data_IF_888912339084
#
_entry.id   IF_888912339084
#
_cell.length_a   1.000
_cell.length_b   1.000
_cell.length_c   1.000
_cell.angle_alpha   90.00
_cell.angle_beta   90.00
_cell.angle_gamma   90.00
#
_symmetry.space_group_name_H-M   'P 1'
#
loop_
_entity.id
_entity.type
_entity.pdbx_description
1 polymer ?
#
# COMPACT_ATOMS: atom_id res chain seq x y z
N UNK A 1 6.00 -3.84 -24.12
CA UNK A 1 5.29 -4.44 -22.69
C UNK A 1 3.66 -3.77 -22.96
N UNK A 2 3.09 -4.96 -23.08
CA UNK A 2 1.12 -4.30 -22.27
C UNK A 2 1.61 -3.60 -21.36
N UNK A 3 1.18 -2.54 -20.78
CA UNK A 3 1.26 -1.65 -19.29
C UNK A 3 -0.18 -2.09 -18.89
N UNK A 4 -0.12 -2.14 -17.50
CA UNK A 4 -1.27 -2.44 -16.77
C UNK A 4 -1.71 -0.83 -16.23
N UNK A 5 -2.71 0.35 -16.63
CA UNK A 5 -3.32 1.10 -16.36
C UNK A 5 -4.46 0.88 -15.17
N UNK A 6 -4.16 1.73 -14.01
CA UNK A 6 -4.77 1.30 -12.19
C UNK A 6 -5.92 2.60 -12.97
N UNK A 7 -6.75 2.82 -12.50
CA UNK A 7 -7.92 4.01 -12.05
C UNK A 7 -8.42 3.70 -11.45
N UNK A 8 -8.07 4.72 -10.44
CA UNK A 8 -8.57 4.72 -8.59
C UNK A 8 -9.97 5.41 -8.99
N UNK A 9 -10.98 4.48 -8.35
CA UNK A 9 -12.58 5.36 -7.91
C UNK A 9 -12.91 5.50 -6.61
N UNK A 10 -11.55 4.98 -5.98
CA UNK A 10 -12.04 5.25 -4.47
C UNK A 10 -11.86 6.31 -3.84
N UNK A 11 -13.15 6.70 -2.74
CA UNK A 11 -13.70 8.01 -1.71
C UNK A 11 -13.48 7.93 -1.11
N UNK A 12 -12.72 8.83 0.16
CA UNK A 12 -12.54 9.09 1.44
C UNK A 12 -13.62 9.08 1.79
N UNK A 13 -13.88 8.17 2.96
CA UNK A 13 -14.94 8.17 3.82
C UNK A 13 -16.74 7.38 3.26
N UNK A 14 -16.32 6.81 2.17
CA UNK A 14 -17.40 5.95 1.80
C UNK A 14 -17.34 4.08 2.30
N UNK A 15 -18.66 3.88 2.51
CA UNK A 15 -19.11 2.21 2.82
C UNK A 15 -19.28 1.83 1.21
N UNK A 16 -19.76 0.68 1.05
CA UNK A 16 -20.35 0.21 -0.13
C UNK A 16 -21.63 0.54 -0.26
N UNK A 17 -22.33 0.74 0.89
CA UNK A 17 -23.67 1.73 0.81
C UNK A 17 -23.85 3.00 0.08
N UNK A 18 -22.68 4.16 0.94
CA UNK A 18 -22.61 5.24 0.08
C UNK A 18 -22.56 5.29 -1.31
N UNK A 19 -21.45 4.48 -1.30
CA UNK A 19 -21.09 4.82 -2.65
C UNK A 19 -21.71 3.97 -3.72
N UNK A 20 -22.70 3.60 -3.61
CA UNK A 20 -24.14 3.40 -4.27
C UNK A 20 -24.51 4.49 -4.48
N UNK A 21 -25.16 5.11 -3.41
CA UNK A 21 -26.10 5.86 -3.19
C UNK A 21 -26.03 7.42 -3.73
N UNK A 22 -24.72 7.16 -3.69
CA UNK A 22 -24.09 8.65 -4.38
C UNK A 22 -23.59 8.42 -6.08
N UNK A 23 -24.60 7.57 -6.60
CA UNK A 23 -24.15 7.11 -7.91
C UNK A 23 -22.11 6.73 -8.45
N UNK A 24 -21.73 6.27 -7.68
CA UNK A 24 -20.27 6.52 -7.95
C UNK A 24 -20.24 4.94 -8.50
N UNK A 25 -20.64 3.63 -7.95
CA UNK A 25 -20.57 2.75 -8.57
C UNK A 25 -21.05 2.49 -9.98
N UNK A 26 -22.25 3.57 -10.10
CA UNK A 26 -23.02 3.47 -11.87
C UNK A 26 -21.64 4.10 -12.74
N UNK A 27 -20.86 4.87 -12.27
CA UNK A 27 -19.82 5.89 -12.94
C UNK A 27 -18.65 4.56 -13.02
N UNK A 28 -18.44 3.87 -11.98
CA UNK A 28 -17.07 2.81 -12.61
C UNK A 28 -17.78 1.68 -13.44
N UNK A 29 -18.77 1.19 -12.68
CA UNK A 29 -19.35 0.14 -14.05
C UNK A 29 -19.42 0.64 -15.46
N UNK A 30 -19.95 1.57 -15.64
CA UNK A 30 -20.24 2.61 -16.52
C UNK A 30 -19.06 2.69 -17.64
N UNK A 31 -18.51 2.70 -16.82
CA UNK A 31 -16.27 2.87 -17.50
C UNK A 31 -15.49 1.37 -17.84
N UNK A 32 -16.07 0.01 -17.18
CA UNK A 32 -15.38 -1.17 -17.17
C UNK A 32 -16.05 -1.88 -18.37
N UNK A 33 -14.73 -2.65 -18.90
CA UNK A 33 -14.62 -3.38 -20.03
C UNK A 33 -14.05 -4.77 -19.66
N UNK A 34 -14.70 -5.61 -21.45
CA UNK A 34 -14.49 -7.30 -20.92
C UNK A 34 -12.68 -7.19 -21.29
N UNK A 35 -12.33 -7.98 -19.86
CA UNK A 35 -11.47 -7.99 -19.52
C UNK A 35 -10.49 -6.93 -18.34
N UNK A 36 -11.71 -6.11 -18.15
CA UNK A 36 -10.67 -5.05 -16.97
C UNK A 36 -11.23 -6.28 -15.86
N UNK A 37 -10.18 -5.43 -14.51
CA UNK A 37 -10.04 -6.38 -13.44
C UNK A 37 -10.70 -5.12 -12.78
N UNK A 38 -11.62 -5.48 -11.76
CA UNK A 38 -12.09 -4.64 -10.68
C UNK A 38 -12.15 -5.33 -8.74
N UNK A 39 -10.95 -4.47 -8.56
CA UNK A 39 -10.71 -4.70 -7.29
C UNK A 39 -11.64 -3.57 -6.64
N UNK A 40 -11.84 -4.23 -5.72
CA UNK A 40 -13.14 -4.12 -4.56
C UNK A 40 -12.51 -4.24 -2.96
N UNK A 41 -12.74 -3.00 -2.11
CA UNK A 41 -12.89 -3.01 -0.94
C UNK A 41 -13.60 -2.15 0.05
N UNK A 42 -14.28 -3.00 0.37
CA UNK A 42 -14.82 -2.45 1.64
C UNK A 42 -14.67 -2.70 3.23
N UNK A 43 -15.85 -2.10 4.10
CA UNK A 43 -15.88 -2.90 5.10
C UNK A 43 -15.68 -1.00 6.58
N UNK A 44 -14.59 -0.49 6.21
CA UNK A 44 -14.18 0.19 7.13
C UNK A 44 -15.49 1.54 7.33
N UNK A 45 -16.09 1.56 6.41
CA UNK A 45 -17.04 2.64 6.86
C UNK A 45 -18.69 1.79 6.90
N UNK A 46 -18.44 0.48 6.56
CA UNK A 46 -20.04 -0.39 6.49
C UNK A 46 -20.42 -0.70 7.96
N UNK A 47 -19.45 -0.62 8.89
CA UNK A 47 -19.03 -1.00 10.57
C UNK A 47 -19.69 0.19 10.82
N UNK A 48 -19.66 1.39 10.45
CA UNK A 48 -19.95 3.26 11.18
C UNK A 48 -21.64 2.58 11.54
N UNK A 49 -21.67 3.28 12.50
CA UNK A 49 -23.38 3.53 13.22
C UNK A 49 -24.20 4.58 12.20
N UNK A 50 -23.47 4.77 11.58
CA UNK A 50 -24.03 6.34 10.69
C UNK A 50 -24.98 5.65 9.64
N UNK A 51 -26.33 5.62 9.86
CA UNK A 51 -27.12 5.05 8.87
C UNK A 51 -27.07 5.76 7.13
N UNK A 52 -26.84 6.41 6.79
CA UNK A 52 -25.71 6.25 5.28
C UNK A 52 -24.69 6.18 4.99
N UNK A 53 -24.39 5.01 5.63
CA UNK A 53 -22.81 4.76 5.57
C UNK A 53 -23.27 2.68 5.68
N UNK A 54 -23.99 2.83 7.09
CA UNK A 54 -24.17 1.36 7.68
C UNK A 54 -24.78 0.14 7.06
N UNK A 55 -24.47 -0.73 6.88
CA UNK A 55 -24.53 -2.29 6.19
C UNK A 55 -24.23 -3.31 6.97
N UNK A 56 -24.88 -4.36 7.07
CA UNK A 56 -25.16 -5.37 8.15
C UNK A 56 -24.03 -6.70 7.63
N UNK A 57 -23.19 -7.20 8.10
CA UNK A 57 -22.59 -8.56 7.23
C UNK A 57 -23.12 -9.93 7.75
N UNK A 58 -23.62 -10.29 6.12
CA UNK A 58 -24.35 -11.77 6.33
C UNK A 58 -25.67 -11.09 5.85
N UNK A 59 -25.62 -10.11 5.43
CA UNK A 59 -26.92 -9.38 4.84
C UNK A 59 -26.62 -8.12 3.78
N UNK A 60 -26.96 -6.94 3.88
CA UNK A 60 -27.04 -5.80 3.50
C UNK A 60 -25.55 -5.22 2.65
N UNK A 61 -24.02 -5.86 3.68
CA UNK A 61 -23.55 -5.45 2.92
C UNK A 61 -22.72 -6.79 2.05
N UNK A 62 -23.33 -8.18 2.24
CA UNK A 62 -23.04 -8.89 1.22
C UNK A 62 -23.87 -8.71 -0.04
N UNK A 63 -25.15 -8.47 -0.05
CA UNK A 63 -25.64 -8.09 -1.00
C UNK A 63 -25.28 -6.87 -1.71
N UNK A 64 -24.55 -5.76 -1.30
CA UNK A 64 -23.56 -5.42 -1.74
C UNK A 64 -22.24 -5.68 -2.71
N UNK A 65 -21.88 -6.18 -1.68
CA UNK A 65 -20.39 -6.70 -2.21
C UNK A 65 -21.00 -7.58 -3.91
N UNK A 66 -22.20 -8.23 -3.61
CA UNK A 66 -22.38 -9.40 -4.46
C UNK A 66 -23.18 -8.46 -5.92
N UNK A 67 -23.63 -7.41 -5.54
CA UNK A 67 -24.20 -6.71 -6.69
C UNK A 67 -22.84 -6.22 -7.30
N UNK A 68 -21.81 -5.32 -6.78
CA UNK A 68 -20.66 -5.20 -7.07
C UNK A 68 -19.87 -6.28 -8.32
N UNK A 69 -19.82 -7.64 -7.79
CA UNK A 69 -19.12 -8.25 -8.93
C UNK A 69 -20.01 -9.20 -9.59
N UNK A 70 -21.62 -9.10 -9.20
CA UNK A 70 -22.27 -9.34 -10.47
C UNK A 70 -22.32 -8.57 -11.98
N UNK A 71 -22.49 -7.54 -11.71
CA UNK A 71 -22.35 -5.99 -12.18
C UNK A 71 -20.95 -6.37 -13.08
N UNK A 72 -20.23 -6.22 -12.16
CA UNK A 72 -18.70 -6.70 -12.95
C UNK A 72 -18.32 -7.00 -13.94
N UNK A 73 -19.29 -8.75 -13.57
CA UNK A 73 -19.15 -9.96 -14.61
C UNK A 73 -19.94 -9.49 -15.85
N UNK A 74 -21.19 -8.85 -15.40
CA UNK A 74 -22.07 -8.84 -16.54
C UNK A 74 -21.55 -7.91 -17.86
N UNK A 75 -20.57 -6.57 -17.30
CA UNK A 75 -20.00 -5.81 -18.41
C UNK A 75 -18.03 -6.82 -19.06
N UNK A 76 -18.70 -7.95 -18.55
CA UNK A 76 -17.54 -8.79 -18.66
C UNK A 76 -15.98 -8.44 -18.22
N UNK A 77 -16.08 -8.04 -17.27
CA UNK A 77 -14.97 -7.32 -16.06
C UNK A 77 -14.72 -8.51 -15.28
N UNK A 78 -13.61 -8.59 -14.41
CA UNK A 78 -12.93 -9.48 -13.57
C UNK A 78 -12.82 -9.33 -12.33
N UNK A 79 -13.93 -9.36 -11.07
CA UNK A 79 -14.02 -8.82 -9.90
C UNK A 79 -12.90 -9.64 -9.06
N UNK A 80 -12.59 -9.09 -8.27
CA UNK A 80 -11.17 -9.87 -6.84
C UNK A 80 -11.86 -8.65 -6.04
N UNK A 81 -12.40 -9.66 -5.06
CA UNK A 81 -12.88 -9.18 -3.33
C UNK A 81 -11.63 -9.24 -2.49
N UNK A 82 -11.17 -7.64 -1.47
CA UNK A 82 -10.47 -7.73 -0.89
C UNK A 82 -11.33 -7.28 0.86
N UNK A 83 -10.78 -7.75 1.99
CA UNK A 83 -11.11 -7.56 3.10
C UNK A 83 -10.11 -6.23 3.71
N UNK A 84 -10.87 -5.58 4.47
CA UNK A 84 -10.07 -4.61 5.22
C UNK A 84 -9.00 -4.62 5.94
N UNK A 85 -7.71 -4.00 5.50
CA UNK A 85 -7.00 -3.56 5.99
C UNK A 85 -6.81 -3.50 7.87
N UNK A 86 -5.79 -3.66 8.74
CA UNK A 86 -5.65 -3.74 10.14
C UNK A 86 -5.97 -2.27 10.64
N UNK A 87 -6.48 -2.27 12.11
CA UNK A 87 -5.74 -0.74 12.17
C UNK A 87 -4.93 -1.01 13.22
N UNK A 88 -4.41 -0.57 13.48
CA UNK A 88 -3.37 -0.44 14.80
C UNK A 88 -3.72 -0.03 16.17
N UNK A 89 -4.48 -0.90 16.52
CA UNK A 89 -5.00 -1.38 17.93
C UNK A 89 -4.17 -2.40 18.61
N UNK A 90 -3.37 -1.94 19.84
CA UNK A 90 -2.86 -2.77 20.52
C UNK A 90 -3.74 -2.99 22.19
N UNK A 91 -3.57 -3.95 22.70
CA UNK A 91 -4.31 -3.79 23.79
C UNK A 91 -3.86 -5.86 24.65
N UNK A 92 -4.45 -5.51 25.70
CA UNK A 92 -3.66 -6.95 26.27
C UNK A 92 -3.96 -7.79 25.73
N UNK A 93 -3.24 -8.97 25.71
CA UNK A 93 -3.77 -10.20 25.40
C UNK A 93 -5.05 -11.22 25.14
N UNK A 94 -5.45 -10.47 26.87
CA UNK A 94 -6.76 -11.30 27.12
C UNK A 94 -7.54 -10.31 26.63
N UNK A 95 -6.96 -9.16 25.89
CA UNK A 95 -8.21 -8.13 25.68
C UNK A 95 -9.10 -8.74 24.61
N UNK A 96 -10.13 -9.44 24.92
CA UNK A 96 -11.59 -9.14 23.55
C UNK A 96 -12.54 -8.04 23.36
N UNK A 97 -11.76 -7.20 22.50
CA UNK A 97 -11.93 -6.16 21.88
C UNK A 97 -12.54 -6.73 20.59
N UNK A 98 -13.48 -7.55 21.02
CA UNK A 98 -14.74 -8.44 19.67
C UNK A 98 -15.07 -6.80 19.58
N UNK A 99 -15.36 -6.10 18.08
CA UNK A 99 -16.16 -5.22 18.02
C UNK A 99 -17.72 -5.38 18.39
N UNK A 100 -18.15 -5.00 19.10
CA UNK A 100 -19.78 -5.07 19.66
C UNK A 100 -20.41 -4.84 18.55
N UNK A 101 -21.18 -5.74 18.29
CA UNK A 101 -21.99 -5.81 17.07
C UNK A 101 -23.04 -4.41 17.20
N UNK A 102 -22.64 -3.83 16.38
CA UNK A 102 -23.92 -2.22 17.07
C UNK A 102 -25.43 -2.59 16.67
N UNK A 103 -26.05 -2.09 17.54
CA UNK A 103 -27.74 -2.76 17.96
C UNK A 103 -28.03 -1.83 16.90
N UNK A 104 -29.38 -2.24 16.25
CA UNK A 104 -30.54 -1.05 15.43
C UNK A 104 -30.97 -0.04 16.12
N UNK A 105 -30.92 0.05 17.58
CA UNK A 105 -31.35 0.85 18.13
C UNK A 105 -30.16 1.82 18.30
N UNK A 106 -29.09 1.27 18.34
CA UNK A 106 -27.92 2.37 18.33
C UNK A 106 -27.54 3.36 16.97
N UNK A 107 -27.74 2.67 16.05
CA UNK A 107 -27.86 2.84 14.64
C UNK A 107 -29.15 3.89 14.18
N UNK A 108 -30.25 3.81 14.82
CA UNK A 108 -31.63 5.06 14.82
C UNK A 108 -31.12 5.91 15.87
N UNK A 109 -30.34 5.89 16.61
CA UNK A 109 -29.87 7.19 17.78
C UNK A 109 -28.97 8.19 17.21
N UNK A 110 -28.47 7.54 15.70
CA UNK A 110 -27.28 7.35 15.76
C UNK A 110 -25.75 7.70 16.39
N UNK A 111 -25.60 6.69 17.31
CA UNK A 111 -24.30 6.50 17.90
C UNK A 111 -23.38 5.73 17.19
N UNK A 112 -22.22 6.73 17.39
CA UNK A 112 -21.00 6.62 16.50
C UNK A 112 -20.14 5.61 17.74
N UNK A 113 -20.08 4.31 17.57
CA UNK A 113 -18.63 3.91 18.42
C UNK A 113 -17.73 3.98 18.26
N UNK A 114 -17.28 4.75 17.32
CA UNK A 114 -16.39 4.90 16.91
C UNK A 114 -15.44 6.21 17.52
N UNK A 115 -16.89 6.98 17.59
CA UNK A 115 -16.38 8.20 18.48
C UNK A 115 -16.11 7.75 19.97
N UNK A 116 -16.56 7.07 20.59
CA UNK A 116 -15.93 5.95 21.95
C UNK A 116 -14.68 6.24 21.78
N UNK A 117 -14.19 5.46 20.57
CA UNK A 117 -13.16 4.66 20.14
C UNK A 117 -11.94 5.52 20.16
N UNK A 118 -12.44 6.93 19.07
CA UNK A 118 -11.38 8.28 18.78
C UNK A 118 -11.11 9.42 20.07
N UNK A 119 -12.20 8.98 21.08
CA UNK A 119 -11.82 9.91 22.21
C UNK A 119 -11.19 9.36 23.72
N UNK A 120 -11.14 7.73 23.59
CA UNK A 120 -11.08 7.21 24.25
C UNK A 120 -9.38 7.62 24.44
N UNK A 121 -8.60 8.02 25.83
CA UNK A 121 -7.22 7.92 25.72
C UNK A 121 -7.12 6.34 25.58
N UNK A 122 -6.34 5.87 24.69
CA UNK A 122 -5.54 4.93 24.22
C UNK A 122 -4.56 4.62 25.88
N UNK A 123 -5.03 3.32 26.22
CA UNK A 123 -4.35 3.05 27.05
C UNK A 123 -2.75 2.84 26.83
N UNK A 124 -1.27 3.08 27.44
CA UNK A 124 -0.41 3.35 27.26
C UNK A 124 -0.01 1.57 26.91
N UNK A 125 0.19 1.37 25.88
CA UNK A 125 0.66 0.28 24.96
C UNK A 125 1.91 0.03 25.83
N UNK A 126 1.88 -1.59 26.39
CA UNK A 126 2.43 -2.16 27.28
C UNK A 126 3.60 -2.95 26.33
N UNK A 127 4.63 -3.48 26.58
CA UNK A 127 5.73 -4.30 26.12
C UNK A 127 4.57 -6.33 25.97
N UNK A 128 4.62 -6.59 24.91
CA UNK A 128 3.22 -8.18 24.95
C UNK A 128 1.64 -7.96 24.18
N UNK A 129 2.07 -6.96 24.46
CA UNK A 129 0.83 -5.97 23.87
C UNK A 129 0.17 -6.84 22.31
N UNK A 130 -1.12 -7.14 22.08
CA UNK A 130 -1.20 -7.83 20.69
C UNK A 130 -2.23 -7.11 20.33
N UNK A 131 -2.02 -7.07 18.54
CA UNK A 131 -2.85 -6.38 17.99
C UNK A 131 -4.48 -7.23 18.14
N UNK A 132 -5.67 -6.32 18.20
CA UNK A 132 -6.74 -6.16 18.29
C UNK A 132 -7.60 -6.15 16.98
N UNK A 133 -8.44 -6.85 16.52
CA UNK A 133 -9.32 -7.18 15.31
C UNK A 133 -10.41 -6.24 15.72
N UNK A 134 -10.73 -5.17 15.52
CA UNK A 134 -11.86 -4.11 14.99
C UNK A 134 -12.51 -4.54 14.32
N UNK A 135 -12.71 -5.49 13.05
CA UNK A 135 -13.64 -5.39 11.75
C UNK A 135 -14.25 -6.51 12.24
N UNK A 136 -14.20 -7.50 12.75
CA UNK A 136 -15.22 -8.36 13.47
C UNK A 136 -15.80 -9.20 12.03
N UNK A 137 -17.02 -9.53 11.90
CA UNK A 137 -17.60 -10.06 10.91
C UNK A 137 -17.93 -9.71 9.62
N UNK A 138 -17.21 -8.23 9.65
CA UNK A 138 -16.96 -7.73 7.74
C UNK A 138 -15.40 -8.14 7.10
N UNK A 139 -14.67 -8.78 8.09
CA UNK A 139 -13.50 -9.73 7.85
C UNK A 139 -14.40 -10.92 6.75
N UNK A 140 -14.94 -11.21 7.09
CA UNK A 140 -15.53 -12.41 6.61
C UNK A 140 -16.58 -13.15 5.31
N UNK A 141 -17.49 -11.18 5.63
CA UNK A 141 -18.10 -10.89 4.29
C UNK A 141 -17.81 -11.35 3.20
N UNK A 142 -16.73 -10.65 2.40
CA UNK A 142 -15.93 -10.32 1.18
C UNK A 142 -15.67 -11.77 0.96
N UNK A 143 -14.74 -12.49 1.66
CA UNK A 143 -14.28 -13.85 1.63
C UNK A 143 -15.49 -15.02 1.15
N UNK A 144 -16.49 -14.89 1.80
CA UNK A 144 -17.69 -15.41 1.97
C UNK A 144 -18.14 -15.96 0.49
N UNK A 145 -18.66 -14.27 0.09
CA UNK A 145 -19.27 -13.88 -1.10
C UNK A 145 -18.16 -14.16 -2.55
N UNK A 146 -16.75 -13.88 -1.63
CA UNK A 146 -15.94 -14.59 -2.75
C UNK A 146 -16.05 -16.13 -3.33
N UNK A 147 -16.20 -16.93 -2.44
CA UNK A 147 -16.20 -18.20 -2.41
C UNK A 147 -17.83 -18.44 -2.94
N UNK A 148 -18.78 -17.74 -2.51
CA UNK A 148 -19.96 -18.39 -3.12
C UNK A 148 -19.99 -18.26 -4.46
N UNK A 149 -19.94 -16.90 -4.77
CA UNK A 149 -19.62 -16.55 -6.35
C UNK A 149 -18.24 -16.64 -7.14
N UNK A 150 -17.59 -17.45 -6.74
CA UNK A 150 -16.18 -17.87 -7.50
C UNK A 150 -15.46 -17.03 -8.00
N UNK A 151 -15.04 -16.35 -6.78
CA UNK A 151 -14.30 -15.17 -7.25
C UNK A 151 -12.63 -14.77 -6.63
N UNK A 152 -11.82 -14.44 -7.34
CA UNK A 152 -10.61 -14.30 -6.70
C UNK A 152 -10.92 -13.91 -5.14
N UNK A 153 -10.01 -13.95 -4.12
CA UNK A 153 -10.26 -12.87 -3.05
C UNK A 153 -8.61 -13.15 -2.03
N UNK A 154 -8.64 -12.08 -1.73
CA UNK A 154 -7.11 -10.90 -1.37
C UNK A 154 -7.16 -10.96 -0.11
N UNK A 155 -7.01 -11.57 0.92
CA UNK A 155 -6.84 -11.58 2.38
C UNK A 155 -5.97 -10.45 3.01
N UNK A 156 -6.38 -8.91 2.56
CA UNK A 156 -5.46 -8.01 3.49
C UNK A 156 -5.60 -7.29 4.70
N UNK A 157 -6.57 -8.24 5.49
CA UNK A 157 -6.56 -7.88 6.92
C UNK A 157 -5.44 -9.17 7.06
N UNK A 158 -5.74 -10.28 7.14
CA UNK A 158 -4.43 -11.27 7.42
C UNK A 158 -2.72 -10.71 6.98
N UNK A 159 -3.07 -10.10 5.98
CA UNK A 159 -1.39 -9.85 5.44
C UNK A 159 -1.02 -8.46 6.07
N UNK A 160 -1.78 -7.72 6.41
CA UNK A 160 -1.08 -6.47 7.48
C UNK A 160 -1.55 -6.56 8.78
N UNK A 161 -2.33 -7.71 9.76
CA UNK A 161 -2.10 -7.81 10.60
C UNK A 161 -0.75 -8.58 11.09
N UNK A 162 -0.18 -9.39 10.04
CA UNK A 162 0.84 -10.11 10.52
C UNK A 162 2.29 -9.04 10.27
N UNK A 163 1.76 -8.05 8.90
CA UNK A 163 3.56 -6.65 9.35
C UNK A 163 2.95 -6.14 10.64
N UNK A 164 1.64 -5.48 11.15
CA UNK A 164 1.82 -4.49 11.74
C UNK A 164 1.95 -5.07 13.23
N UNK A 165 1.14 -6.60 13.71
CA UNK A 165 1.78 -6.98 15.18
C UNK A 165 3.70 -7.77 14.78
N UNK A 166 3.96 -8.13 13.77
CA UNK A 166 5.04 -8.48 13.88
C UNK A 166 5.92 -7.43 13.83
N UNK A 167 5.97 -6.12 13.57
CA UNK A 167 6.46 -4.90 13.82
C UNK A 167 6.50 -4.29 15.07
N UNK A 168 5.14 -4.58 16.21
CA UNK A 168 4.91 -4.30 17.29
C UNK A 168 4.77 -2.95 17.69
N UNK A 169 3.72 -2.47 18.76
CA UNK A 169 3.29 -1.42 19.32
C UNK A 169 4.38 -0.07 18.79
N UNK A 170 5.39 0.15 18.74
CA UNK A 170 6.11 1.32 18.54
C UNK A 170 6.58 1.60 17.58
N UNK A 171 6.86 0.15 16.24
CA UNK A 171 7.79 0.46 15.10
C UNK A 171 6.70 0.55 14.24
N UNK A 172 5.45 0.12 14.48
CA UNK A 172 3.98 -0.22 13.32
C UNK A 172 3.80 1.50 13.09
N UNK A 173 4.36 1.89 13.98
CA UNK A 173 3.40 3.67 14.51
C UNK A 173 4.27 4.44 12.96
N UNK A 174 5.29 4.11 12.33
CA UNK A 174 5.87 4.42 11.15
C UNK A 174 5.05 4.23 9.85
N UNK A 175 4.00 3.34 9.94
CA UNK A 175 3.01 2.99 8.26
C UNK A 175 1.69 4.11 8.74
N UNK A 176 1.40 4.38 9.51
CA UNK A 176 0.60 5.13 9.77
C UNK A 176 0.78 6.78 10.24
N UNK A 177 -0.47 7.24 10.45
CA UNK A 177 -0.51 8.69 9.67
C UNK A 177 -0.28 9.53 11.28
N UNK A 178 1.05 8.92 11.92
CA UNK A 178 1.56 9.45 13.12
C UNK A 178 2.53 10.38 13.25
N UNK A 179 2.30 11.77 13.40
CA UNK A 179 2.89 12.85 13.30
C UNK A 179 3.21 13.99 14.22
N UNK A 180 4.35 13.93 14.96
CA UNK A 180 4.73 15.02 15.78
C UNK A 180 4.31 16.18 16.08
N UNK A 181 3.39 17.15 17.22
CA UNK A 181 3.60 18.75 16.89
C UNK A 181 3.96 19.38 16.09
N UNK A 182 3.87 20.14 15.47
CA UNK A 182 4.84 21.16 14.74
C UNK A 182 5.88 21.15 13.83
N UNK A 183 5.41 19.68 13.52
CA UNK A 183 6.38 19.08 11.98
C UNK A 183 5.33 19.73 10.40
N UNK A 184 4.34 19.42 10.64
CA UNK A 184 3.21 20.19 9.57
C UNK A 184 2.39 21.24 9.91
N UNK A 185 2.72 22.33 9.27
CA UNK A 185 2.22 23.58 9.09
C UNK A 185 0.52 23.47 9.05
N UNK A 186 -0.16 22.55 8.53
CA UNK A 186 -1.48 21.88 8.28
C UNK A 186 -1.94 21.79 9.38
N UNK A 187 -1.32 20.34 10.34
CA UNK A 187 -1.19 19.87 11.47
C UNK A 187 -0.93 20.55 12.85
N UNK A 188 -0.81 21.33 13.38
CA UNK A 188 0.58 21.82 14.28
C UNK A 188 0.12 21.24 15.74
N UNK A 189 -1.31 21.04 16.07
CA UNK A 189 -0.68 19.89 17.33
C UNK A 189 -0.55 18.68 16.98
N UNK A 190 0.26 18.14 15.66
CA UNK A 190 0.08 16.66 15.53
C UNK A 190 -1.48 16.06 15.39
N UNK A 191 -0.92 14.50 14.70
CA UNK A 191 -2.05 13.51 14.60
C UNK A 191 -1.50 12.42 15.41
N UNK A 192 -2.20 11.32 15.82
CA UNK A 192 -2.03 10.29 16.10
C UNK A 192 -3.24 9.28 15.45
N UNK A 193 -3.15 8.86 14.45
CA UNK A 193 -3.99 8.10 13.61
C UNK A 193 -3.27 6.82 13.18
N UNK A 194 -3.96 5.80 14.19
CA UNK A 194 -4.16 3.98 13.96
C UNK A 194 -4.72 3.62 12.79
N UNK A 195 -5.57 4.28 12.51
CA UNK A 195 -6.34 3.82 10.97
C UNK A 195 -5.94 4.09 9.58
N UNK A 196 -5.23 5.29 8.87
CA UNK A 196 -4.93 5.42 8.33
C UNK A 196 -3.84 5.50 7.77
N UNK A 197 -2.83 4.65 6.91
CA UNK A 197 -1.31 5.08 6.63
C UNK A 197 -0.94 5.93 5.68
N UNK A 198 0.61 6.52 6.06
CA UNK A 198 1.41 7.17 5.45
C UNK A 198 1.41 7.06 4.22
N UNK A 199 2.15 7.57 3.56
CA UNK A 199 3.17 7.11 2.32
C UNK A 199 4.15 6.22 2.22
N UNK A 200 4.94 6.09 3.55
CA UNK A 200 5.64 4.59 3.48
C UNK A 200 4.89 3.51 4.04
N UNK A 201 3.67 3.80 4.80
CA UNK A 201 3.45 2.35 5.11
C UNK A 201 2.03 1.91 3.51
N UNK A 202 1.90 3.08 2.86
CA UNK A 202 1.00 2.91 1.74
C UNK A 202 1.75 1.94 0.82
N UNK A 203 3.02 2.33 0.83
CA UNK A 203 3.72 1.53 -0.25
C UNK A 203 4.40 0.31 0.22
N UNK A 204 4.12 0.03 1.35
CA UNK A 204 5.02 -1.39 2.01
C UNK A 204 3.52 -2.23 1.82
N UNK A 205 2.37 -1.34 2.37
CA UNK A 205 1.19 -2.57 2.24
C UNK A 205 0.71 -2.53 1.13
N UNK A 206 1.21 -2.26 -0.37
CA UNK A 206 0.71 -1.81 -1.73
C UNK A 206 1.55 -3.33 -2.00
N UNK A 207 2.76 -3.68 -1.63
CA UNK A 207 3.90 -4.24 -2.36
C UNK A 207 3.65 -5.30 -1.74
N UNK A 208 2.42 -5.53 -0.67
CA UNK A 208 2.25 -7.18 0.16
C UNK A 208 0.87 -7.11 -1.02
N UNK A 209 0.40 -6.56 -1.42
CA UNK A 209 -1.04 -6.31 -1.90
C UNK A 209 -0.70 -7.07 -3.54
N UNK A 210 0.37 -6.27 -4.09
CA UNK A 210 0.45 -6.61 -5.34
C UNK A 210 1.41 -8.27 -5.60
N UNK A 211 1.96 -8.75 -4.52
CA UNK A 211 2.23 -10.18 -4.36
C UNK A 211 0.81 -11.00 -4.06
N UNK A 212 0.31 -10.76 -3.21
CA UNK A 212 -0.73 -11.63 -2.91
C UNK A 212 -1.77 -11.92 -4.25
N UNK A 213 -2.09 -10.40 -5.11
CA UNK A 213 -2.87 -10.52 -5.44
C UNK A 213 -2.16 -11.22 -6.98
N UNK A 214 -0.62 -11.17 -7.42
CA UNK A 214 -0.08 -12.09 -8.05
C UNK A 214 -0.62 -13.72 -7.91
N UNK A 215 -0.48 -14.03 -6.49
CA UNK A 215 -0.53 -15.44 -5.86
C UNK A 215 -2.26 -15.42 -6.54
N UNK A 216 -3.23 -14.82 -5.83
CA UNK A 216 -4.10 -15.07 -6.09
C UNK A 216 -5.70 -14.89 -7.47
N UNK A 217 -4.59 -13.98 -8.46
CA UNK A 217 -4.68 -13.83 -9.99
C UNK A 217 -3.22 -13.98 -10.60
N UNK A 218 -3.00 -15.09 -10.90
CA UNK A 218 -2.02 -15.58 -11.44
C UNK A 218 -1.75 -14.94 -13.31
N UNK A 219 -2.44 -14.65 -13.62
CA UNK A 219 -2.74 -13.73 -15.37
C UNK A 219 -2.15 -12.29 -14.56
N UNK A 220 -2.17 -11.75 -13.37
CA UNK A 220 -1.70 -10.34 -13.05
C UNK A 220 -0.41 -10.75 -12.43
N UNK A 221 0.59 -11.62 -12.37
CA UNK A 221 1.70 -11.87 -11.79
C UNK A 221 2.77 -11.44 -12.57
N UNK A 222 2.53 -11.46 -13.45
CA UNK A 222 3.81 -10.75 -15.12
C UNK A 222 3.66 -9.38 -15.35
N UNK A 223 3.17 -8.52 -14.36
CA UNK A 223 3.13 -7.22 -14.14
C UNK A 223 3.35 -7.10 -12.95
N UNK A 224 3.43 -7.51 -11.57
CA UNK A 224 3.67 -7.05 -10.55
C UNK A 224 5.65 -6.95 -10.53
N UNK A 225 6.10 -5.88 -10.16
CA UNK A 225 7.30 -5.21 -10.54
C UNK A 225 7.72 -4.83 -9.12
N UNK A 226 8.44 -5.18 -7.78
CA UNK A 226 8.78 -4.25 -6.88
C UNK A 226 9.92 -3.07 -7.05
N UNK A 227 10.36 -2.97 -8.42
CA UNK A 227 11.20 -1.59 -8.53
C UNK A 227 10.99 -1.18 -10.00
N UNK A 228 11.32 -0.13 -9.87
CA UNK A 228 11.01 0.65 -11.21
C UNK A 228 11.57 0.22 -11.64
N UNK A 229 13.03 0.44 -12.07
CA UNK A 229 14.13 -0.64 -12.86
C UNK A 229 15.15 -1.48 -12.06
N UNK A 230 15.38 -2.61 -13.01
CA UNK A 230 16.19 -3.46 -12.62
C UNK A 230 17.44 -3.75 -13.82
N UNK A 231 18.77 -3.39 -13.20
CA UNK A 231 20.05 -3.12 -14.04
C UNK A 231 20.59 -4.82 -13.10
N UNK A 232 20.88 -5.58 -14.69
CA UNK A 232 21.22 -7.14 -14.69
C UNK A 232 22.15 -7.03 -15.97
N UNK A 233 23.63 -7.78 -15.46
CA UNK A 233 24.61 -8.09 -16.72
C UNK A 233 24.14 -8.88 -17.35
N UNK A 234 22.91 -10.29 -16.89
CA UNK A 234 22.82 -11.22 -17.76
C UNK A 234 21.74 -10.55 -18.79
N UNK A 235 21.40 -9.33 -18.58
CA UNK A 235 20.06 -9.11 -19.76
C UNK A 235 18.59 -9.33 -19.16
N UNK A 236 18.46 -10.15 -17.97
CA UNK A 236 17.21 -10.31 -17.14
C UNK A 236 17.26 -8.96 -16.32
N UNK A 237 17.59 -7.73 -16.44
CA UNK A 237 16.93 -6.43 -15.63
C UNK A 237 16.59 -5.63 -17.63
N UNK A 238 16.07 -4.44 -16.98
CA UNK A 238 15.92 -3.42 -17.67
C UNK A 238 16.94 -2.49 -18.47
N UNK A 239 17.99 -2.38 -18.17
CA UNK A 239 19.68 -1.88 -18.21
C UNK A 239 20.04 -2.84 -17.99
N UNK A 240 21.74 -2.88 -18.65
CA UNK A 240 22.69 -3.41 -18.50
C UNK A 240 24.23 -2.86 -17.39
N UNK A 241 23.52 -1.66 -17.43
CA UNK A 241 24.29 -0.60 -16.50
C UNK A 241 23.57 0.04 -15.16
N UNK A 242 23.78 0.78 -14.30
CA UNK A 242 23.57 1.63 -13.45
C UNK A 242 23.70 2.74 -14.05
N UNK A 243 24.33 3.56 -14.79
CA UNK A 243 24.92 4.54 -15.15
C UNK A 243 22.94 4.51 -16.29
N UNK A 244 22.69 3.70 -16.79
CA UNK A 244 21.83 3.74 -18.02
C UNK A 244 20.55 3.69 -17.10
N UNK A 245 20.53 3.03 -15.92
CA UNK A 245 18.80 3.04 -15.10
C UNK A 245 18.98 4.34 -14.67
N UNK A 246 20.46 4.86 -14.09
CA UNK A 246 19.81 6.60 -13.20
C UNK A 246 19.64 7.89 -14.20
N UNK A 247 20.15 7.33 -15.90
CA UNK A 247 19.96 8.39 -16.84
C UNK A 247 18.33 8.29 -17.47
N UNK A 248 18.12 6.77 -17.26
CA UNK A 248 16.91 6.62 -17.32
C UNK A 248 15.31 7.40 -16.27
N UNK A 249 15.66 7.65 -15.05
CA UNK A 249 15.29 8.37 -14.35
C UNK A 249 14.17 9.84 -14.40
N UNK A 250 13.22 9.91 -14.72
CA UNK A 250 12.63 11.52 -15.05
C UNK A 250 13.19 12.58 -14.35
N UNK A 251 13.46 13.69 -15.01
CA UNK A 251 14.09 14.72 -14.37
C UNK A 251 13.07 15.57 -12.65
N UNK A 252 13.59 15.72 -12.43
CA UNK A 252 12.74 16.64 -11.42
C UNK A 252 11.42 16.47 -10.83
N UNK A 253 11.92 14.84 -10.38
CA UNK A 253 10.32 14.03 -9.90
C UNK A 253 10.25 14.56 -8.26
N UNK A 254 9.41 15.32 -7.96
CA UNK A 254 9.44 15.67 -6.87
C UNK A 254 8.60 14.84 -5.86
N UNK A 255 7.69 14.36 -6.21
CA UNK A 255 7.10 13.43 -5.31
C UNK A 255 6.84 12.42 -5.60
N UNK A 256 7.41 11.49 -5.99
CA UNK A 256 7.76 10.23 -6.52
C UNK A 256 9.39 9.39 -6.25
N UNK A 257 9.19 9.01 -5.55
CA UNK A 257 10.76 8.09 -5.66
C UNK A 257 11.12 7.12 -6.42
N UNK A 258 11.81 7.16 -7.42
CA UNK A 258 12.06 6.10 -8.55
C UNK A 258 13.02 4.77 -7.76
N UNK A 259 12.67 3.26 -7.34
CA UNK A 259 13.66 2.79 -7.23
C UNK A 259 14.60 1.69 -8.14
N UNK A 260 15.96 1.76 -8.09
CA UNK A 260 16.50 1.01 -8.92
C UNK A 260 17.19 -0.51 -8.21
N UNK A 261 16.87 -1.05 -8.53
CA UNK A 261 17.54 -2.48 -8.43
C UNK A 261 18.91 -3.46 -9.27
N UNK A 262 19.53 -3.06 -8.54
CA UNK A 262 21.24 -3.71 -9.02
C UNK A 262 21.18 -4.92 -8.49
N UNK A 263 21.14 -6.08 -9.75
CA UNK A 263 21.55 -7.51 -8.92
C UNK A 263 22.70 -7.70 -8.73
N UNK A 264 22.92 -9.12 -8.47
CA UNK A 264 24.41 -9.46 -8.20
C UNK A 264 25.50 -9.13 -9.50
N UNK A 265 26.35 -8.55 -9.31
CA UNK A 265 27.64 -8.51 -10.23
C UNK A 265 28.56 -7.27 -10.16
N UNK A 266 29.38 -7.04 -11.06
CA UNK A 266 30.73 -6.20 -10.37
C UNK A 266 30.54 -5.19 -11.71
N UNK A 267 30.09 -4.25 -11.07
CA UNK A 267 29.47 -3.14 -11.96
C UNK A 267 30.45 -1.74 -12.08
N UNK A 268 31.77 -2.18 -12.66
CA UNK A 268 32.91 -0.67 -13.17
C UNK A 268 32.13 0.31 -14.10
N UNK A 269 31.51 0.92 -12.95
CA UNK A 269 31.12 2.52 -13.56
C UNK A 269 31.30 3.43 -12.86
N UNK A 270 31.85 4.92 -13.62
CA UNK A 270 31.92 5.91 -12.43
C UNK A 270 30.67 6.63 -12.34
N UNK A 271 29.77 6.25 -11.41
CA UNK A 271 28.48 6.84 -11.52
C UNK A 271 28.31 8.22 -11.60
N UNK A 272 27.31 8.67 -12.10
CA UNK A 272 26.93 10.33 -11.68
C UNK A 272 25.91 10.46 -12.15
N UNK A 273 25.07 11.63 -11.07
CA UNK A 273 23.86 11.38 -10.60
C UNK A 273 23.83 12.95 -10.71
N UNK A 274 23.00 13.76 -11.87
CA UNK A 274 22.78 14.86 -12.35
C UNK A 274 22.05 15.15 -11.02
N UNK A 275 21.68 16.60 -10.76
CA UNK A 275 21.03 17.39 -9.77
C UNK A 275 19.50 17.24 -9.96
N UNK A 276 19.71 17.05 -11.48
CA UNK A 276 17.80 16.76 -12.29
C UNK A 276 16.86 15.56 -11.59
N UNK A 277 18.06 14.61 -11.08
CA UNK A 277 17.58 13.16 -11.21
C UNK A 277 17.81 12.86 -9.62
N UNK A 278 17.14 13.69 -8.97
CA UNK A 278 16.03 13.39 -7.32
C UNK A 278 15.18 12.14 -7.09
N UNK A 279 15.10 12.02 -5.72
CA UNK A 279 14.34 11.25 -5.09
C UNK A 279 14.61 9.44 -5.97
N UNK A 280 16.06 9.11 -6.00
CA UNK A 280 16.43 8.22 -6.44
C UNK A 280 16.73 6.92 -5.23
N UNK A 281 16.25 5.48 -5.18
CA UNK A 281 16.85 4.28 -4.26
C UNK A 281 17.50 3.74 -5.44
N UNK A 282 19.04 3.72 -5.06
CA UNK A 282 19.84 2.67 -5.61
C UNK A 282 19.83 1.58 -4.29
N UNK A 283 19.18 0.07 -4.96
CA UNK A 283 19.14 -0.70 -4.10
C UNK A 283 20.38 -1.93 -4.58
N UNK A 284 21.44 -2.19 -3.81
CA UNK A 284 22.24 -3.68 -4.13
C UNK A 284 21.29 -5.06 -3.86
N UNK A 285 21.45 -6.51 -4.64
CA UNK A 285 21.44 -7.41 -4.31
C UNK A 285 22.31 -7.75 -3.92
N UNK A 286 22.39 -8.87 -2.68
CA UNK A 286 23.74 -9.25 -1.75
C UNK A 286 24.77 -9.94 -3.07
N UNK A 287 26.12 -9.34 -3.20
CA UNK A 287 26.79 -9.50 -3.86
C UNK A 287 26.85 -8.48 -5.08
N UNK A 288 26.13 -7.60 -5.50
CA UNK A 288 25.95 -6.82 -6.08
C UNK A 288 27.29 -5.52 -5.81
N UNK A 289 28.19 -4.86 -6.38
CA UNK A 289 29.59 -4.50 -6.43
C UNK A 289 29.67 -3.40 -7.28
N UNK A 290 29.65 -2.45 -7.17
CA UNK A 290 29.64 -1.22 -7.89
C UNK A 290 31.35 -0.71 -7.45
N UNK A 291 32.03 -0.98 -8.50
CA UNK A 291 33.61 -0.29 -7.96
C UNK A 291 33.97 0.76 -9.40
N UNK A 292 35.10 1.75 -9.46
CA UNK A 292 35.51 2.44 -10.30
C UNK A 292 37.49 2.58 -9.77
N UNK A 293 38.05 2.56 -10.69
CA UNK A 293 39.57 2.43 -10.28
C UNK A 293 40.16 3.76 -10.28
N UNK A 294 39.26 4.93 -10.09
CA UNK A 294 39.59 6.21 -10.19
C UNK A 294 40.56 6.86 -8.74
N UNK A 295 41.70 7.21 -8.41
CA UNK A 295 42.48 7.42 -7.05
C UNK A 295 42.95 8.65 -7.84
N UNK A 296 43.35 9.66 -6.45
CA UNK A 296 43.98 10.89 -6.24
C UNK A 296 45.06 11.22 -7.43
N UNK A 297 46.26 10.11 -6.79
CA UNK A 297 47.32 10.16 -8.07
C UNK A 297 46.99 9.99 -9.64
N UNK A 298 46.04 9.38 -9.75
CA UNK A 298 45.44 9.37 -11.18
C UNK A 298 45.58 10.21 -12.11
N UNK A 299 46.12 10.30 -13.23
CA UNK A 299 46.47 11.39 -14.10
C UNK A 299 45.36 11.58 -14.58
N UNK A 300 44.78 12.81 -14.70
CA UNK A 300 43.82 13.59 -15.53
C UNK A 300 44.50 13.86 -16.65
N UNK A 301 43.36 13.99 -17.96
CA UNK A 301 43.67 14.13 -19.17
C UNK A 301 44.49 15.13 -20.05
N UNK A 302 45.37 16.09 -18.93
CA UNK A 302 45.45 17.45 -18.91
C UNK A 302 47.34 16.92 -18.41
N UNK A 303 47.49 15.49 -17.94
CA UNK A 303 49.02 14.83 -17.36
C UNK A 303 48.39 15.32 -15.91
N UNK A 304 48.22 15.99 -14.86
CA UNK A 304 47.98 16.27 -13.99
C UNK A 304 47.23 15.53 -12.57
N UNK A 305 47.60 15.37 -11.31
CA UNK A 305 46.74 14.47 -10.64
C UNK A 305 45.53 14.68 -10.26
N UNK A 306 44.28 13.94 -10.48
CA UNK A 306 43.13 13.62 -10.29
C UNK A 306 42.42 14.71 -9.18
N UNK A 307 43.53 14.30 -7.95
CA UNK A 307 42.86 14.73 -6.67
C UNK A 307 41.66 14.20 -6.19
N UNK A 308 41.56 14.29 -4.70
CA UNK A 308 40.44 13.95 -3.84
C UNK A 308 39.17 14.06 -4.82
N UNK A 309 38.76 15.16 -5.35
CA UNK A 309 37.46 15.77 -5.47
C UNK A 309 37.20 14.87 -7.19
N UNK A 310 38.76 14.78 -7.85
CA UNK A 310 38.22 14.06 -9.30
C UNK A 310 38.66 12.81 -9.15
N UNK A 311 38.66 11.96 -7.84
CA UNK A 311 38.79 10.57 -8.12
C UNK A 311 37.97 10.10 -7.24
N UNK A 312 36.61 10.80 -6.66
CA UNK A 312 35.48 10.40 -6.18
C UNK A 312 34.75 9.70 -6.77
N UNK A 313 34.60 8.57 -6.63
CA UNK A 313 33.12 7.44 -7.46
C UNK A 313 31.74 7.84 -7.21
N UNK A 314 31.25 8.86 -6.24
CA UNK A 314 30.17 9.28 -5.88
C UNK A 314 30.14 10.57 -5.57
N UNK A 315 28.66 10.95 -5.95
CA UNK A 315 28.24 12.61 -5.78
C UNK A 315 27.07 12.23 -5.40
#
# INVERSE_FOLDING_TARGET
SEEIRVDNHAVNGRSSKSFIDEGRWEKVISQVKKGDYVFIQFGHNDEKSDPKRYTAPGSTFDENLKRFVNETRAKGGIPVLFNSIVRRNFGAADGNAVAQAISQDDIQKGVNPDAKREASEQPAVAEGDKLIDTHGAYLDSPRNVAKELGVAFVDMNKITHDLVEGMGPVDSKKLFMWVPANQVAAIPKGREDNTHLNVHGGRIVAGLAMDAIAKEVPELAKYVRHYDFVVAQDGSGDFFTVQEAIDAVPDFRKNIRTTILVRKGVYKEKIVVPESKINISLIGQEGAILSYDDYAQKKNCFGGEKGTSGSSSCY
#
